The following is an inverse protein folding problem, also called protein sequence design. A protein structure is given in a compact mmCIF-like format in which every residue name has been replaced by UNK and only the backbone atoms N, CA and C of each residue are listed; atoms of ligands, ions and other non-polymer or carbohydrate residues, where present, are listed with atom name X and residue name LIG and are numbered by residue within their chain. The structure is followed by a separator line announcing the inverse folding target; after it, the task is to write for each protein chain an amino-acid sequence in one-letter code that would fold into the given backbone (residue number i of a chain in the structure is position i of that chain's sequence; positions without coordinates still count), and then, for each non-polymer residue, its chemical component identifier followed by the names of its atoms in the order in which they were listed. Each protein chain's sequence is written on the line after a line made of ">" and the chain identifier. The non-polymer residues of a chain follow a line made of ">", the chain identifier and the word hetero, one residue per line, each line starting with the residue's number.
data_IF_296011534782
#
_entry.id   IF_296011534782
#
_cell.length_a   1.000
_cell.length_b   1.000
_cell.length_c   1.000
_cell.angle_alpha   90.00
_cell.angle_beta   90.00
_cell.angle_gamma   90.00
#
_symmetry.space_group_name_H-M   'P 1'
#
loop_
_entity.id
_entity.type
_entity.pdbx_description
1 polymer ?
#
# COMPACT_ATOMS: atom_id res chain seq x y z
N UNK A 1 -12.77 71.75 0.45
CA UNK A 1 -13.27 72.01 2.35
C UNK A 1 -15.08 72.03 1.96
N UNK A 2 -15.86 70.88 2.24
CA UNK A 2 -16.96 71.13 3.03
C UNK A 2 -17.42 69.47 2.91
N UNK A 3 -17.30 68.42 4.23
CA UNK A 3 -17.84 66.98 4.31
C UNK A 3 -19.55 67.50 3.85
N UNK A 4 -20.25 66.30 3.73
CA UNK A 4 -21.03 65.68 4.04
C UNK A 4 -22.41 65.80 3.08
N UNK A 5 -22.42 64.38 2.77
CA UNK A 5 -24.41 64.40 2.17
C UNK A 5 -24.08 63.12 1.54
N UNK A 6 -24.57 62.02 2.09
CA UNK A 6 -25.51 61.04 2.50
C UNK A 6 -25.42 60.18 1.36
N UNK A 7 -25.50 58.78 1.03
CA UNK A 7 -26.41 57.22 1.12
C UNK A 7 -27.42 57.84 -0.78
N UNK A 8 -26.67 57.19 -1.03
CA UNK A 8 -27.90 55.77 -1.98
C UNK A 8 -27.45 55.29 -3.03
N UNK A 9 -26.90 54.05 -2.95
CA UNK A 9 -26.58 52.85 -4.47
C UNK A 9 -25.98 51.91 -3.61
N UNK A 10 -26.79 51.30 -2.64
CA UNK A 10 -27.27 50.13 -2.94
C UNK A 10 -27.31 49.20 -4.62
N UNK A 11 -26.18 47.88 -3.98
CA UNK A 11 -26.29 47.15 -5.24
C UNK A 11 -25.61 47.20 -6.68
N UNK A 12 -23.97 46.35 -6.43
CA UNK A 12 -23.29 46.50 -7.78
C UNK A 12 -22.14 45.11 -6.95
N UNK A 13 -22.71 43.91 -7.55
CA UNK A 13 -21.45 42.78 -7.45
C UNK A 13 -20.71 42.56 -6.30
N UNK A 14 -21.16 41.41 -5.79
CA UNK A 14 -20.49 40.12 -5.01
C UNK A 14 -19.41 39.52 -5.92
N UNK A 15 -18.35 39.97 -6.28
CA UNK A 15 -17.44 39.85 -7.31
C UNK A 15 -16.29 39.03 -6.18
N UNK A 16 -16.02 38.03 -7.36
CA UNK A 16 -15.22 37.59 -6.95
C UNK A 16 -15.23 36.17 -5.69
N UNK A 17 -16.22 35.19 -5.86
CA UNK A 17 -15.79 33.60 -5.36
C UNK A 17 -14.57 33.37 -5.01
N UNK A 18 -14.27 32.79 -4.10
CA UNK A 18 -13.54 32.04 -3.63
C UNK A 18 -12.87 31.20 -4.21
N UNK A 19 -12.36 30.94 -5.32
CA UNK A 19 -11.90 29.72 -6.06
C UNK A 19 -10.82 28.85 -5.18
N UNK A 20 -11.80 28.21 -4.05
CA UNK A 20 -11.47 26.72 -3.48
C UNK A 20 -10.79 25.91 -4.45
N UNK A 21 -10.05 25.76 -4.29
CA UNK A 21 -9.44 24.49 -5.16
C UNK A 21 -10.05 22.91 -5.00
N UNK A 22 -11.19 22.91 -6.28
CA UNK A 22 -11.57 22.11 -6.23
C UNK A 22 -10.70 20.95 -6.41
N UNK A 23 -10.47 19.89 -5.24
CA UNK A 23 -9.25 18.76 -5.34
C UNK A 23 -10.37 17.91 -5.91
N UNK A 24 -10.61 17.95 -7.37
CA UNK A 24 -10.63 16.67 -7.88
C UNK A 24 -10.53 15.61 -7.42
N UNK A 25 -10.77 14.60 -6.31
CA UNK A 25 -10.16 13.27 -6.48
C UNK A 25 -11.21 12.83 -7.82
N UNK A 26 -10.10 12.25 -8.99
CA UNK A 26 -10.68 11.96 -9.81
C UNK A 26 -11.19 10.26 -9.33
N UNK A 27 -12.75 10.16 -9.94
CA UNK A 27 -12.96 8.73 -9.59
C UNK A 27 -12.52 7.75 -10.97
N UNK A 28 -11.59 7.21 -11.29
CA UNK A 28 -11.37 6.58 -12.46
C UNK A 28 -12.46 5.14 -12.06
N UNK A 29 -13.18 4.98 -12.83
CA UNK A 29 -14.52 4.24 -13.12
C UNK A 29 -14.17 2.83 -14.21
N UNK A 30 -13.19 2.06 -14.20
CA UNK A 30 -13.04 0.75 -14.83
C UNK A 30 -14.41 -0.16 -14.58
N UNK A 31 -14.35 -1.68 -15.10
CA UNK A 31 -15.10 -2.50 -14.82
C UNK A 31 -14.92 -3.54 -14.03
N UNK A 32 -13.84 -2.64 -13.09
CA UNK A 32 -13.69 -3.16 -11.67
C UNK A 32 -14.56 -1.93 -10.79
N UNK A 33 -14.99 -1.13 -10.22
CA UNK A 33 -15.33 -0.44 -10.42
C UNK A 33 -14.64 1.32 -9.62
N UNK A 34 -15.09 1.32 -8.76
CA UNK A 34 -14.04 2.39 -8.03
C UNK A 34 -12.84 2.34 -6.98
N UNK A 35 -11.32 2.51 -7.23
CA UNK A 35 -10.51 2.80 -6.76
C UNK A 35 -9.99 3.75 -5.63
N UNK A 36 -10.03 3.77 -4.41
CA UNK A 36 -9.41 5.70 -4.17
C UNK A 36 -7.85 4.75 -3.81
N UNK A 37 -6.47 5.38 -4.51
CA UNK A 37 -5.46 5.31 -4.42
C UNK A 37 -4.77 6.23 -3.69
N UNK A 38 -4.22 6.23 -2.21
CA UNK A 38 -3.45 6.55 -1.39
C UNK A 38 -2.20 7.41 -1.66
N UNK A 39 -1.73 8.21 -1.56
CA UNK A 39 -0.85 8.63 -2.19
C UNK A 39 0.58 8.01 -1.33
N UNK A 40 0.47 7.84 -0.27
CA UNK A 40 0.98 7.50 1.31
C UNK A 40 1.69 6.04 0.97
N UNK A 41 0.62 5.13 0.39
CA UNK A 41 0.47 3.68 0.01
C UNK A 41 1.77 2.82 -0.75
N UNK A 42 2.30 3.68 -1.33
CA UNK A 42 2.83 3.71 -2.55
C UNK A 42 4.49 2.84 -2.68
N UNK A 43 5.08 2.78 -0.85
CA UNK A 43 6.24 1.84 -1.11
C UNK A 43 6.12 0.86 -0.84
N UNK A 44 5.06 0.03 -0.25
CA UNK A 44 4.61 -1.19 0.04
C UNK A 44 4.32 -1.77 -1.37
N UNK A 45 3.20 -1.93 -2.31
CA UNK A 45 2.65 -2.53 -2.70
C UNK A 45 3.24 -2.58 -4.44
N UNK A 46 4.35 -1.74 -4.62
CA UNK A 46 5.27 -1.93 -5.89
C UNK A 46 5.46 -3.39 -5.97
N UNK A 47 6.24 -3.96 -5.27
CA UNK A 47 6.64 -5.01 -4.93
C UNK A 47 5.86 -6.10 -5.60
N UNK A 48 4.66 -6.50 -5.53
CA UNK A 48 3.61 -7.32 -5.94
C UNK A 48 3.37 -7.64 -7.67
N UNK A 49 3.79 -6.42 -8.13
CA UNK A 49 3.40 -6.08 -9.33
C UNK A 49 3.86 -6.78 -10.74
N UNK A 50 5.35 -7.09 -10.34
CA UNK A 50 6.13 -7.87 -11.11
C UNK A 50 6.51 -9.34 -10.39
N UNK A 51 5.65 -10.11 -10.39
CA UNK A 51 5.55 -11.81 -9.95
C UNK A 51 4.89 -12.15 -11.11
N UNK A 52 6.09 -12.82 -11.56
CA UNK A 52 5.67 -13.86 -12.73
C UNK A 52 4.13 -14.59 -12.34
N UNK A 53 3.07 -14.57 -13.49
CA UNK A 53 1.92 -15.09 -13.35
C UNK A 53 2.74 -16.68 -13.28
N UNK A 54 2.44 -17.27 -11.64
CA UNK A 54 2.70 -18.63 -11.42
C UNK A 54 4.05 -18.94 -9.99
N UNK A 55 4.25 -17.92 -9.80
CA UNK A 55 4.87 -17.81 -8.30
C UNK A 55 4.35 -17.81 -7.20
N UNK A 56 4.31 -18.52 -6.16
CA UNK A 56 3.72 -18.00 -4.66
C UNK A 56 4.24 -16.49 -4.61
N UNK A 57 3.39 -16.36 -3.34
CA UNK A 57 3.12 -14.84 -3.16
C UNK A 57 4.29 -14.82 -1.80
N UNK A 58 4.89 -13.69 -1.43
CA UNK A 58 5.46 -13.68 -0.27
C UNK A 58 4.20 -14.22 1.34
N UNK A 59 3.22 -13.66 1.04
CA UNK A 59 2.71 -13.73 1.93
C UNK A 59 2.10 -15.94 1.86
N UNK A 60 2.08 -16.53 1.13
CA UNK A 60 1.92 -17.94 0.64
C UNK A 60 3.61 -18.81 1.52
N UNK A 61 4.23 -17.99 1.19
CA UNK A 61 5.47 -18.18 1.97
C UNK A 61 5.80 -18.18 3.04
N UNK A 62 5.25 -17.17 4.14
CA UNK A 62 5.15 -17.13 5.49
C UNK A 62 3.81 -18.56 5.96
N UNK A 63 3.10 -18.44 5.43
CA UNK A 63 1.81 -19.60 5.42
C UNK A 63 2.80 -21.14 5.30
N UNK A 64 3.20 -21.04 4.59
CA UNK A 64 4.47 -22.37 3.83
C UNK A 64 5.28 -22.41 5.42
N UNK A 65 5.98 -21.25 5.76
CA UNK A 65 7.09 -21.34 7.11
C UNK A 65 6.27 -21.60 8.35
N UNK A 66 5.26 -20.96 8.50
CA UNK A 66 4.42 -21.14 9.68
C UNK A 66 3.84 -22.42 9.90
N UNK A 67 3.79 -23.08 8.83
CA UNK A 67 3.83 -24.83 8.50
C UNK A 67 4.55 -25.88 9.49
N UNK A 68 6.09 -25.57 9.03
CA UNK A 68 7.28 -25.76 9.33
C UNK A 68 7.37 -25.22 11.08
N UNK A 69 7.21 -24.45 11.57
CA UNK A 69 6.78 -24.14 12.58
C UNK A 69 7.74 -22.54 12.87
N UNK A 70 7.53 -21.78 12.67
CA UNK A 70 7.47 -20.14 12.51
C UNK A 70 6.44 -19.74 12.98
N UNK A 71 6.69 -19.01 13.68
CA UNK A 71 5.54 -18.57 14.90
C UNK A 71 5.41 -16.81 14.75
N UNK A 72 6.67 -16.27 15.07
CA UNK A 72 6.78 -14.93 14.75
C UNK A 72 7.63 -14.31 13.66
N UNK A 73 7.34 -13.70 12.71
CA UNK A 73 7.78 -13.28 11.62
C UNK A 73 8.68 -12.11 11.49
N UNK A 74 9.88 -12.06 11.19
CA UNK A 74 11.26 -10.69 11.41
C UNK A 74 11.16 -10.06 10.27
N UNK A 75 11.66 -10.88 9.08
CA UNK A 75 11.85 -10.38 8.45
C UNK A 75 11.19 -11.97 7.28
N UNK A 76 11.01 -10.59 5.63
CA UNK A 76 10.75 -11.86 4.18
C UNK A 76 11.55 -10.85 3.50
N UNK A 77 12.28 -12.03 2.85
CA UNK A 77 13.25 -11.55 1.56
C UNK A 77 13.04 -12.48 0.67
N UNK A 78 12.98 -11.75 -0.78
CA UNK A 78 13.21 -12.40 -1.75
C UNK A 78 14.10 -12.79 -2.21
N UNK A 79 14.85 -13.96 -2.70
CA UNK A 79 16.24 -14.44 -3.61
C UNK A 79 15.87 -14.38 -4.95
N UNK A 80 16.77 -14.43 -5.81
CA UNK A 80 16.86 -15.47 -6.90
C UNK A 80 15.51 -16.58 -7.74
N UNK A 81 15.30 -17.64 -6.76
CA UNK A 81 14.97 -18.79 -6.50
C UNK A 81 13.84 -19.00 -5.92
N UNK A 82 13.86 -18.24 -4.27
CA UNK A 82 13.66 -18.50 -2.93
C UNK A 82 12.58 -17.18 -2.12
N UNK A 83 11.58 -17.98 -1.75
CA UNK A 83 11.29 -16.60 -0.59
C UNK A 83 12.16 -17.06 0.82
N UNK A 84 12.95 -15.93 1.48
CA UNK A 84 13.70 -16.52 2.47
C UNK A 84 12.60 -15.61 3.90
N UNK A 85 12.42 -17.02 4.61
CA UNK A 85 11.44 -16.38 6.20
C UNK A 85 12.33 -16.27 7.57
N UNK A 86 12.35 -15.12 7.77
CA UNK A 86 13.34 -15.31 9.16
C UNK A 86 12.10 -15.31 10.41
N UNK A 87 12.64 -15.89 11.30
CA UNK A 87 11.64 -15.07 12.18
C UNK A 87 12.25 -16.85 13.78
N UNK A 88 11.22 -16.40 14.88
CA UNK A 88 11.09 -17.11 16.16
C UNK A 88 9.91 -18.19 16.45
N UNK A 89 10.63 -19.68 16.40
CA UNK A 89 9.77 -20.56 16.34
C UNK A 89 8.81 -20.54 17.49
N UNK A 90 8.32 -22.22 17.95
CA UNK A 90 7.39 -22.44 19.08
C UNK A 90 7.91 -22.11 20.54
N UNK A 91 9.30 -22.67 20.61
CA UNK A 91 9.85 -22.73 21.76
C UNK A 91 11.14 -21.28 22.19
N UNK A 92 10.88 -20.29 20.86
CA UNK A 92 11.51 -18.89 21.09
C UNK A 92 12.98 -19.16 20.08
N UNK A 93 13.23 -20.50 19.65
CA UNK A 93 14.64 -20.02 19.24
C UNK A 93 14.33 -19.82 17.05
N UNK A 94 15.28 -19.20 17.41
CA UNK A 94 15.32 -18.65 15.75
C UNK A 94 15.14 -19.90 14.55
N UNK A 95 14.20 -19.15 13.63
CA UNK A 95 14.34 -20.29 12.59
C UNK A 95 14.39 -19.41 11.33
N UNK A 96 14.70 -20.06 10.12
CA UNK A 96 14.83 -19.75 8.98
C UNK A 96 13.95 -20.62 8.18
N UNK A 97 13.36 -20.45 7.20
CA UNK A 97 12.40 -21.35 6.32
C UNK A 97 12.89 -21.01 5.01
N UNK A 98 13.67 -21.34 3.93
CA UNK A 98 14.06 -20.76 2.65
C UNK A 98 12.96 -21.97 1.46
N UNK A 99 11.82 -21.32 1.35
CA UNK A 99 10.80 -21.83 0.25
C UNK A 99 10.91 -21.53 -1.30
N UNK A 100 10.67 -22.65 -2.21
CA UNK A 100 10.96 -22.03 -3.38
C UNK A 100 10.06 -21.51 -4.17
N UNK A 101 10.32 -20.45 -4.70
CA UNK A 101 9.48 -19.27 -5.42
C UNK A 101 8.40 -19.91 -6.20
N UNK A 102 8.52 -21.11 -6.99
CA UNK A 102 7.70 -21.43 -8.51
C UNK A 102 6.80 -21.58 -7.72
N UNK A 103 6.97 -23.36 -6.83
CA UNK A 103 6.26 -24.46 -6.38
C UNK A 103 5.69 -24.15 -5.17
N UNK A 104 6.59 -23.51 -4.22
CA UNK A 104 6.62 -23.44 -2.73
C UNK A 104 6.89 -24.66 -1.90
N UNK A 105 7.74 -25.09 -2.69
CA UNK A 105 8.55 -26.63 -1.91
C UNK A 105 9.36 -25.66 -1.05
N UNK A 106 9.41 -26.54 0.49
CA UNK A 106 10.63 -26.36 0.97
C UNK A 106 12.02 -26.49 0.51
N UNK A 107 12.63 -25.81 0.75
CA UNK A 107 14.20 -25.94 0.53
C UNK A 107 15.21 -26.59 1.42
N UNK A 108 15.10 -25.85 2.60
CA UNK A 108 15.54 -25.52 3.71
C UNK A 108 14.71 -25.50 5.17
N UNK A 109 15.13 -25.87 6.10
CA UNK A 109 14.47 -25.05 7.31
C UNK A 109 16.02 -25.05 8.24
N UNK A 110 16.45 -24.25 8.84
CA UNK A 110 17.50 -24.49 10.01
C UNK A 110 17.00 -23.40 11.16
#
# INVERSE_FOLDING_TARGET
>A
MLKTLLAAALVAGAVGGAALPAQAQGIMIGPDGVRVVNPNESEGRQRDRDMPRGEISEREAVRIARGEGLREVDDVSRTRSAYRVEGIDRRGDDIRVDVDRRDGSVIAVR
#
